data_IF_124458993892
#
_entry.id   IF_124458993892
#
_cell.length_a   1.000
_cell.length_b   1.000
_cell.length_c   1.000
_cell.angle_alpha   90.00
_cell.angle_beta   90.00
_cell.angle_gamma   90.00
#
_symmetry.space_group_name_H-M   'P 1'
#
loop_
_entity.id
_entity.type
_entity.pdbx_description
1 polymer ?
#
# COMPACT_ATOMS: atom_id res chain seq x y z
N UNK A 1 2.09 -8.12 0.77
CA UNK A 1 3.30 -7.94 -0.20
C UNK A 1 4.42 -8.33 0.53
N UNK A 2 4.43 -8.35 1.51
CA UNK A 2 5.67 -8.85 2.13
C UNK A 2 5.98 -10.21 2.32
N UNK A 3 6.72 -11.07 1.38
CA UNK A 3 6.93 -12.68 2.15
C UNK A 3 7.61 -12.69 3.47
N UNK A 4 7.64 -13.45 4.08
CA UNK A 4 8.14 -13.50 5.22
C UNK A 4 9.08 -14.63 5.21
N UNK A 5 9.38 -15.27 4.49
CA UNK A 5 9.94 -16.52 3.99
C UNK A 5 11.72 -15.98 3.65
N UNK A 6 11.57 -15.10 2.73
CA UNK A 6 12.73 -14.75 2.17
C UNK A 6 12.66 -13.13 1.94
N UNK A 7 11.54 -12.05 2.47
CA UNK A 7 11.94 -10.81 2.50
C UNK A 7 11.50 -10.04 1.24
N UNK A 8 11.05 -11.06 0.68
CA UNK A 8 11.04 -9.99 -1.21
C UNK A 8 9.43 -9.19 -0.76
N UNK A 9 9.31 -8.19 -1.88
CA UNK A 9 7.78 -7.22 -1.21
C UNK A 9 8.15 -6.99 -2.41
N UNK A 10 6.25 -7.12 -2.99
CA UNK A 10 5.90 -6.93 -4.39
C UNK A 10 4.39 -6.97 -3.90
N UNK A 11 3.73 -5.33 -4.51
CA UNK A 11 2.30 -4.47 -4.02
C UNK A 11 1.76 -5.44 -5.08
N UNK A 12 1.75 -6.67 -6.28
CA UNK A 12 1.29 -6.71 -7.36
C UNK A 12 0.16 -7.92 -6.52
N UNK A 13 1.01 -8.36 -5.22
CA UNK A 13 0.23 -9.59 -4.25
C UNK A 13 -1.35 -9.30 -3.46
N UNK A 14 -1.45 -7.63 -3.45
CA UNK A 14 -2.05 -7.22 -2.90
C UNK A 14 -3.35 -6.93 -3.98
N UNK A 15 -2.62 -6.20 -5.19
CA UNK A 15 -3.95 -6.57 -6.43
C UNK A 15 -4.45 -8.08 -7.05
N UNK A 16 -3.71 -8.87 -6.68
CA UNK A 16 -4.24 -10.09 -7.24
C UNK A 16 -5.23 -10.87 -6.20
N UNK A 17 -4.80 -11.07 -4.89
CA UNK A 17 -5.51 -10.96 -3.53
C UNK A 17 -6.60 -10.21 -3.63
N UNK A 18 -6.91 -8.85 -4.11
CA UNK A 18 -8.22 -8.02 -3.98
C UNK A 18 -9.32 -8.61 -5.11
N UNK A 19 -8.69 -9.39 -5.91
CA UNK A 19 -9.86 -10.22 -7.01
C UNK A 19 -10.31 -11.11 -6.39
N UNK A 20 -10.15 -12.27 -5.19
CA UNK A 20 -10.32 -13.10 -4.50
C UNK A 20 -11.32 -12.68 -3.20
N UNK A 21 -11.63 -11.38 -3.07
CA UNK A 21 -12.11 -10.64 -1.80
C UNK A 21 -13.45 -10.20 -2.24
N UNK A 22 -14.61 -10.01 -1.66
CA UNK A 22 -16.29 -9.50 -1.99
C UNK A 22 -15.89 -8.26 -1.83
N UNK A 23 -16.53 -7.28 -2.20
CA UNK A 23 -16.84 -6.01 -2.63
C UNK A 23 -17.29 -5.37 -0.92
N UNK A 24 -18.22 -5.99 -0.31
CA UNK A 24 -18.21 -5.93 0.77
C UNK A 24 -17.55 -5.65 1.85
N UNK A 25 -16.04 -6.02 1.56
CA UNK A 25 -15.01 -6.01 3.11
C UNK A 25 -14.13 -5.38 2.34
N UNK A 26 -13.98 -4.53 4.19
CA UNK A 26 -12.84 -3.36 3.35
C UNK A 26 -11.09 -4.11 3.30
N UNK A 27 -10.97 -3.91 2.40
CA UNK A 27 -9.42 -4.51 2.01
C UNK A 27 -8.05 -3.25 2.41
N UNK A 28 -6.89 -4.06 3.09
CA UNK A 28 -6.23 -2.97 3.24
C UNK A 28 -4.63 -3.85 2.81
N UNK A 29 -3.94 -3.05 1.73
CA UNK A 29 -2.75 -3.68 1.43
C UNK A 29 -1.69 -2.94 2.70
N UNK A 30 -0.83 -3.95 2.96
CA UNK A 30 0.21 -3.44 3.84
C UNK A 30 1.53 -4.00 3.09
N UNK A 31 2.87 -3.78 3.92
CA UNK A 31 4.32 -3.30 2.83
C UNK A 31 4.48 -2.98 1.43
N UNK A 32 5.57 -2.39 1.50
CA UNK A 32 6.12 -1.69 0.07
C UNK A 32 5.45 -0.81 -0.49
N UNK A 33 4.55 -0.20 0.26
CA UNK A 33 4.06 1.55 -0.46
C UNK A 33 5.32 2.33 0.08
N UNK A 34 5.73 2.78 -1.35
CA UNK A 34 6.59 3.75 -1.17
C UNK A 34 6.54 5.62 -1.44
N UNK A 35 5.19 5.46 -2.73
CA UNK A 35 5.25 6.26 -3.40
C UNK A 35 4.35 6.73 -3.38
N UNK A 36 3.93 8.20 -3.88
CA UNK A 36 1.96 8.32 -4.56
C UNK A 36 1.40 7.37 -5.77
N UNK A 37 2.38 6.84 -6.48
CA UNK A 37 2.37 6.08 -7.51
C UNK A 37 1.79 4.55 -7.12
N UNK A 38 2.87 4.16 -6.31
CA UNK A 38 1.98 2.92 -5.60
C UNK A 38 0.80 3.23 -5.17
N UNK A 39 0.18 4.03 -4.44
CA UNK A 39 -1.15 4.61 -3.69
C UNK A 39 -1.91 4.68 -4.71
N UNK A 40 -1.68 5.64 -5.94
CA UNK A 40 -2.52 5.61 -6.97
C UNK A 40 -2.88 3.95 -7.18
N UNK A 41 -2.05 3.34 -7.96
CA UNK A 41 -1.94 1.60 -8.22
C UNK A 41 -3.07 0.89 -7.80
N UNK A 42 -2.80 0.73 -6.50
CA UNK A 42 -3.41 -0.05 -5.19
C UNK A 42 -4.92 0.81 -5.51
N UNK A 43 -5.33 1.83 -5.56
CA UNK A 43 -6.80 2.69 -5.09
C UNK A 43 -7.46 1.90 -6.68
N UNK A 44 -6.73 2.11 -7.91
CA UNK A 44 -7.13 1.59 -9.37
C UNK A 44 -7.99 -0.05 -9.66
N UNK A 45 -7.36 -0.62 -8.13
CA UNK A 45 -7.65 -1.86 -8.00
C UNK A 45 -8.33 -2.40 -7.27
N UNK A 46 -9.22 -1.08 -6.69
CA UNK A 46 -10.22 -1.44 -5.27
C UNK A 46 -9.61 -1.61 -4.40
N UNK A 47 -8.39 -0.95 -3.46
CA UNK A 47 -8.14 -1.30 -2.42
C UNK A 47 -8.29 -0.36 -1.30
N UNK A 48 -8.84 -0.24 -0.79
CA UNK A 48 -9.78 0.07 0.06
C UNK A 48 -8.66 1.62 0.94
N UNK A 49 -7.55 0.62 1.69
CA UNK A 49 -6.49 1.68 2.81
C UNK A 49 -5.22 1.22 2.08
N UNK A 50 -4.10 1.69 2.83
CA UNK A 50 -3.04 0.93 2.90
C UNK A 50 -2.53 1.91 4.05
N UNK A 51 -1.70 0.38 4.60
CA UNK A 51 -0.74 0.78 5.86
C UNK A 51 0.82 1.15 5.79
N UNK A 52 1.22 1.84 6.06
CA UNK A 52 2.70 2.44 5.79
C UNK A 52 3.37 2.65 6.66
N UNK A 53 4.67 2.36 6.87
CA UNK A 53 5.40 2.23 8.16
C UNK A 53 6.54 2.93 7.77
N UNK A 54 7.42 2.15 7.31
CA UNK A 54 8.91 2.43 6.64
C UNK A 54 9.44 3.65 6.18
N UNK A 55 8.48 3.98 5.24
CA UNK A 55 8.16 5.31 4.54
C UNK A 55 8.28 6.32 5.12
N UNK A 56 7.32 6.47 5.90
CA UNK A 56 6.94 7.13 6.92
C UNK A 56 8.36 7.47 8.10
N UNK A 57 8.48 5.94 8.43
CA UNK A 57 9.37 6.32 9.49
C UNK A 57 10.97 6.85 9.26
N UNK A 58 11.31 6.67 7.69
CA UNK A 58 12.65 7.11 7.04
C UNK A 58 12.49 8.88 6.86
N UNK A 59 11.29 9.09 6.61
CA UNK A 59 10.69 10.56 5.89
C UNK A 59 11.65 11.56 7.04
N UNK A 60 12.43 12.49 6.74
CA UNK A 60 12.61 14.00 7.22
C UNK A 60 11.17 14.63 7.81
N UNK A 61 10.29 15.05 7.10
CA UNK A 61 9.35 15.79 6.87
C UNK A 61 7.71 14.55 6.69
N UNK A 62 7.70 13.75 8.05
CA UNK A 62 6.36 13.10 7.48
C UNK A 62 4.92 13.50 7.18
N UNK A 63 4.64 14.95 8.07
CA UNK A 63 3.65 15.82 6.87
C UNK A 63 3.23 16.04 5.73
N UNK A 64 4.74 16.18 5.48
CA UNK A 64 4.86 16.22 3.74
C UNK A 64 4.20 14.76 3.27
N UNK A 65 5.29 13.85 3.38
CA UNK A 65 4.94 12.84 3.49
C UNK A 65 3.73 11.99 3.20
N UNK A 66 3.37 12.30 4.27
CA UNK A 66 1.81 11.83 4.72
C UNK A 66 0.57 12.70 3.31
N UNK A 67 1.18 13.86 3.47
CA UNK A 67 0.23 14.77 2.17
C UNK A 67 0.39 14.48 1.26
N UNK A 68 1.93 13.78 0.50
CA UNK A 68 1.88 13.52 -1.24
C UNK A 68 1.69 12.09 -0.66
N UNK A 69 1.29 10.99 -0.57
CA UNK A 69 0.61 10.09 -0.07
C UNK A 69 -1.21 9.89 0.20
N UNK A 70 -1.37 11.01 0.46
CA UNK A 70 -2.72 10.90 0.54
C UNK A 70 -3.38 11.31 -0.58
N UNK A 71 -2.93 12.09 -1.52
CA UNK A 71 -2.81 12.83 -2.95
C UNK A 71 -3.03 11.76 -3.87
N UNK A 72 -2.71 10.21 -3.86
CA UNK A 72 -2.66 9.26 -4.53
C UNK A 72 -4.17 8.76 -5.28
#
# INVERSE_FOLDING_TARGET
>A
NRDLTDFSVDIENSINLRRCVGEDIVFISESGIKTKEDVTRLKENNVDAVLIGETLMKSDDKKAMILELKNG
#
